data_IF_171710833971
#
_entry.id   IF_171710833971
#
_cell.length_a   1.000
_cell.length_b   1.000
_cell.length_c   1.000
_cell.angle_alpha   90.00
_cell.angle_beta   90.00
_cell.angle_gamma   90.00
#
_symmetry.space_group_name_H-M   'P 1'
#
loop_
_entity.id
_entity.type
_entity.pdbx_description
1 polymer ?
#
# COMPACT_ATOMS: atom_id res chain seq x y z
N UNK A 1 -9.29 4.03 15.59
CA UNK A 1 -8.11 3.47 14.47
C UNK A 1 -6.84 2.82 15.49
N UNK A 2 -6.33 4.38 15.66
CA UNK A 2 -4.81 3.87 16.89
C UNK A 2 -5.56 3.10 18.34
N UNK A 3 -6.51 3.66 18.52
CA UNK A 3 -7.16 2.75 19.84
C UNK A 3 -7.33 1.25 19.64
N UNK A 4 -7.96 0.82 18.44
CA UNK A 4 -8.18 -0.61 17.71
C UNK A 4 -6.53 -1.28 17.91
N UNK A 5 -5.61 -0.79 16.70
CA UNK A 5 -4.31 -1.25 17.24
C UNK A 5 -3.55 -1.38 18.40
N UNK A 6 -3.65 -0.45 18.85
CA UNK A 6 -3.39 -0.44 20.79
C UNK A 6 -4.06 -1.77 21.36
N UNK A 7 -5.25 -1.87 20.89
CA UNK A 7 -6.18 -3.68 22.00
C UNK A 7 -5.63 -4.12 21.32
N UNK A 8 -5.16 -4.54 19.91
CA UNK A 8 -4.80 -5.91 19.23
C UNK A 8 -3.27 -6.16 19.59
N UNK A 9 -2.15 -4.92 20.33
CA UNK A 9 -1.06 -5.39 20.65
C UNK A 9 -0.08 -4.96 19.16
N UNK A 10 -0.69 -4.57 18.52
CA UNK A 10 0.52 -4.01 17.19
C UNK A 10 1.49 -3.53 17.42
N UNK A 11 2.55 -3.77 16.77
CA UNK A 11 4.39 -3.11 17.25
C UNK A 11 3.83 -1.91 17.08
N UNK A 12 4.54 -0.90 17.82
CA UNK A 12 4.51 0.51 17.43
C UNK A 12 4.73 0.96 15.63
N UNK A 13 4.00 1.87 15.12
CA UNK A 13 3.54 2.20 14.25
C UNK A 13 3.35 3.46 13.78
N UNK A 14 3.37 3.58 12.46
CA UNK A 14 3.44 4.84 11.90
C UNK A 14 1.85 4.63 10.97
N UNK A 15 0.66 5.44 11.10
CA UNK A 15 -0.58 5.11 10.16
C UNK A 15 -0.55 6.32 9.36
N UNK A 16 -0.36 6.30 8.09
CA UNK A 16 -0.66 7.04 7.23
C UNK A 16 -2.13 6.80 6.32
N UNK A 17 -2.97 7.60 6.73
CA UNK A 17 -4.30 7.12 6.08
C UNK A 17 -4.87 7.96 5.20
N UNK A 18 -5.06 7.88 4.33
CA UNK A 18 -6.58 9.25 3.09
C UNK A 18 -7.43 9.99 4.52
N UNK A 19 -7.35 10.88 4.19
CA UNK A 19 -8.65 11.37 4.73
C UNK A 19 -9.90 11.95 3.55
N UNK A 20 -10.71 10.82 3.80
CA UNK A 20 -11.84 11.15 3.17
C UNK A 20 -12.90 12.24 3.87
N UNK A 21 -12.51 13.48 3.63
CA UNK A 21 -13.99 14.19 3.48
C UNK A 21 -14.42 14.54 2.49
N UNK A 22 -15.85 14.55 2.78
CA UNK A 22 -16.99 15.28 1.63
C UNK A 22 -17.63 13.54 0.96
N UNK A 23 -18.78 13.89 0.04
CA UNK A 23 -19.60 13.43 -0.32
C UNK A 23 -18.88 13.69 -2.17
N UNK A 24 -17.95 13.46 -2.14
CA UNK A 24 -17.01 13.57 -3.71
C UNK A 24 -16.67 12.30 -4.14
N UNK A 25 -17.50 11.90 -5.66
CA UNK A 25 -17.25 10.36 -5.94
C UNK A 25 -15.91 10.31 -6.43
N UNK A 26 -15.20 11.66 -7.01
CA UNK A 26 -13.97 11.44 -7.44
C UNK A 26 -12.81 11.26 -6.37
N UNK A 27 -12.94 11.12 -4.93
CA UNK A 27 -12.46 10.72 -4.18
C UNK A 27 -11.97 8.99 -4.52
N UNK A 28 -12.67 8.13 -4.94
CA UNK A 28 -12.30 6.54 -5.36
C UNK A 28 -11.71 6.73 -6.36
N UNK A 29 -11.51 7.53 -6.88
CA UNK A 29 -10.48 7.62 -8.39
C UNK A 29 -8.83 8.42 -8.10
N UNK A 30 -9.26 8.97 -6.97
CA UNK A 30 -8.07 9.51 -6.27
C UNK A 30 -7.25 8.42 -5.40
N UNK A 31 -8.03 7.53 -4.88
CA UNK A 31 -7.70 6.56 -4.19
C UNK A 31 -6.38 6.21 -5.16
N UNK A 32 -5.75 6.13 -5.99
CA UNK A 32 -4.99 4.95 -6.20
C UNK A 32 -3.62 5.67 -6.98
N UNK A 33 -3.71 6.98 -7.20
CA UNK A 33 -2.69 8.46 -7.50
C UNK A 33 -2.43 8.47 -6.08
N UNK A 34 -3.43 8.74 -5.03
CA UNK A 34 -2.80 9.30 -3.69
C UNK A 34 -1.80 7.90 -2.92
N UNK A 35 -2.76 6.76 -2.97
CA UNK A 35 -1.50 5.30 -3.12
C UNK A 35 -0.14 5.21 -3.38
N UNK A 36 -0.07 5.68 -4.35
CA UNK A 36 1.31 5.88 -5.60
C UNK A 36 2.72 6.90 -4.51
N UNK A 37 1.77 7.87 -5.13
CA UNK A 37 2.21 9.01 -4.50
C UNK A 37 2.80 8.88 -2.86
N UNK A 38 2.04 8.44 -2.48
CA UNK A 38 2.46 8.26 -0.69
C UNK A 38 3.70 7.24 -0.94
N UNK A 39 3.38 6.10 -1.50
CA UNK A 39 5.06 4.85 -1.57
C UNK A 39 5.89 5.86 -2.24
N UNK A 40 5.56 6.56 -3.32
CA UNK A 40 7.14 6.72 -4.17
C UNK A 40 7.75 8.08 -2.72
N UNK A 41 7.01 8.85 -2.12
CA UNK A 41 7.62 9.72 -1.54
C UNK A 41 8.29 9.03 -0.21
N UNK A 42 7.69 7.58 0.30
CA UNK A 42 8.61 7.12 1.33
C UNK A 42 9.64 5.95 0.54
N UNK A 43 9.63 6.23 -0.24
CA UNK A 43 10.71 5.57 -0.92
C UNK A 43 12.01 6.58 -1.43
N UNK A 44 11.36 7.97 -1.49
CA UNK A 44 12.79 8.81 -2.20
C UNK A 44 12.89 9.54 -0.67
N UNK A 45 12.32 9.24 0.42
CA UNK A 45 12.86 10.00 1.70
C UNK A 45 13.59 8.84 2.07
N UNK A 46 13.80 7.66 2.36
CA UNK A 46 14.63 6.36 2.86
C UNK A 46 15.17 5.35 1.84
N UNK A 47 16.29 6.08 0.64
CA UNK A 47 16.63 5.11 -0.33
C UNK A 47 17.39 4.01 0.14
N UNK A 48 17.79 3.64 0.98
CA UNK A 48 18.25 2.68 1.80
C UNK A 48 17.84 1.68 2.25
N UNK A 49 16.32 1.97 2.17
CA UNK A 49 15.55 0.71 2.69
C UNK A 49 14.91 -0.29 1.79
N UNK A 50 14.78 -1.14 1.38
CA UNK A 50 13.54 -1.90 0.68
C UNK A 50 12.92 -2.54 1.41
N UNK A 51 11.70 -2.02 0.91
CA UNK A 51 10.16 -2.01 0.83
C UNK A 51 9.18 -3.91 0.71
N UNK A 52 8.49 -4.20 1.68
CA UNK A 52 7.38 -5.06 1.22
C UNK A 52 6.27 -4.97 1.08
N UNK A 53 5.62 -4.73 0.21
CA UNK A 53 4.43 -4.42 0.06
C UNK A 53 3.42 -5.47 0.32
N UNK A 54 1.91 -4.63 0.58
CA UNK A 54 0.79 -6.10 1.17
C UNK A 54 -0.42 -5.16 0.90
N UNK A 55 -1.05 -5.82 0.16
CA UNK A 55 -2.41 -5.29 -0.44
C UNK A 55 -3.34 -6.22 -0.79
N UNK A 56 -4.54 -6.14 -1.35
CA UNK A 56 -5.96 -6.52 -1.91
C UNK A 56 -6.17 -6.53 -3.32
N UNK A 57 -6.94 -7.54 -3.63
CA UNK A 57 -6.88 -8.19 -4.58
C UNK A 57 -9.02 -6.55 -5.13
N UNK A 58 -9.40 -6.11 -4.27
CA UNK A 58 -9.98 -5.59 -4.53
C UNK A 58 -10.32 -3.95 -5.04
N UNK A 59 -8.99 -3.45 -4.55
CA UNK A 59 -8.66 -2.10 -4.75
C UNK A 59 -7.19 -1.84 -5.79
N UNK A 60 -7.21 -2.53 -7.06
CA UNK A 60 -6.18 -2.76 -7.87
C UNK A 60 -4.89 -2.34 -7.54
N UNK A 61 -4.37 -2.41 -5.84
CA UNK A 61 -2.74 -2.70 -5.44
C UNK A 61 -2.06 -3.43 -6.20
N UNK A 62 -2.45 -4.39 -6.55
CA UNK A 62 -1.66 -5.12 -7.54
C UNK A 62 -0.75 -3.98 -9.03
N UNK A 63 -1.53 -3.49 -9.39
CA UNK A 63 -1.35 -2.38 -10.34
C UNK A 63 -0.17 -1.39 -10.15
N UNK A 64 -0.83 -0.88 -9.00
CA UNK A 64 0.33 -0.04 -8.67
C UNK A 64 1.30 -0.23 -8.38
N UNK A 65 1.76 -1.16 -7.44
CA UNK A 65 2.66 -2.31 -7.08
C UNK A 65 3.51 -2.56 -8.37
N UNK A 66 3.05 -3.15 -8.90
CA UNK A 66 3.86 -4.02 -10.62
C UNK A 66 4.37 -2.47 -10.88
N UNK A 67 3.90 -1.35 -11.03
CA UNK A 67 4.56 0.03 -11.40
C UNK A 67 5.58 0.53 -10.59
N UNK A 68 5.22 0.19 -9.38
CA UNK A 68 6.13 0.83 -8.38
C UNK A 68 7.47 -0.31 -8.38
N UNK A 69 7.32 -1.56 -8.61
CA UNK A 69 8.31 -2.13 -8.72
C UNK A 69 8.85 -2.28 -10.19
N UNK A 70 8.74 -1.83 -10.64
CA UNK A 70 9.15 -1.62 -12.59
C UNK A 70 10.00 0.04 -12.18
N UNK A 71 9.56 0.91 -11.30
CA UNK A 71 10.26 2.10 -11.53
C UNK A 71 11.15 2.12 -10.33
N UNK A 72 11.43 1.51 -9.16
CA UNK A 72 12.06 1.08 -7.97
C UNK A 72 12.53 -0.39 -7.72
N UNK A 73 13.29 -0.84 -8.21
CA UNK A 73 13.18 -2.34 -8.94
C UNK A 73 14.34 -2.83 -7.60
N UNK A 74 15.25 -1.67 -7.53
CA UNK A 74 16.24 -2.47 -6.30
C UNK A 74 15.80 -1.62 -4.75
N UNK A 75 14.37 -0.95 -4.92
CA UNK A 75 13.60 -0.76 -3.52
C UNK A 75 12.73 -1.71 -3.41
N UNK A 76 11.93 -2.07 -4.08
CA UNK A 76 11.05 -3.21 -3.87
C UNK A 76 11.36 -4.43 -3.70
N UNK A 77 11.09 -5.18 -2.46
CA UNK A 77 11.25 -6.70 -2.24
C UNK A 77 10.82 -7.78 -2.91
N UNK A 78 9.48 -7.53 -2.19
CA UNK A 78 8.48 -8.40 -2.77
C UNK A 78 6.74 -7.68 -2.36
N UNK A 79 6.18 -8.33 -3.13
CA UNK A 79 4.82 -7.95 -3.17
C UNK A 79 3.57 -8.96 -2.95
N UNK A 80 2.84 -8.78 -1.48
CA UNK A 80 1.90 -9.61 -1.58
C UNK A 80 0.50 -9.46 -1.43
N UNK A 81 -0.47 -9.99 -2.38
CA UNK A 81 -1.53 -9.24 -2.87
C UNK A 81 -2.77 -10.14 -2.00
N UNK A 82 -3.65 -10.16 -1.79
CA UNK A 82 -4.64 -11.14 -0.58
C UNK A 82 -5.77 -11.17 -1.85
N UNK A 83 -5.99 -11.85 -1.97
CA UNK A 83 -7.22 -12.01 -3.11
C UNK A 83 -8.35 -12.38 -1.93
N UNK A 84 -9.30 -11.25 -2.20
CA UNK A 84 -11.06 -10.82 -1.66
C UNK A 84 -11.77 -11.42 -1.96
N UNK A 85 -11.68 -12.27 -2.61
CA UNK A 85 -12.92 -13.74 -3.54
C UNK A 85 -12.46 -14.89 -3.14
N UNK A 86 -11.38 -15.18 -2.41
CA UNK A 86 -11.49 -16.86 -2.16
C UNK A 86 -9.63 -16.63 -1.27
N UNK A 87 -9.31 -15.58 -0.79
CA UNK A 87 -8.48 -15.35 0.54
C UNK A 87 -6.86 -16.30 -0.17
N UNK A 88 -6.79 -16.68 -0.98
CA UNK A 88 -5.31 -16.61 -1.35
C UNK A 88 -4.59 -15.39 -1.81
N UNK A 89 -3.24 -15.56 -1.11
CA UNK A 89 -2.27 -14.87 -1.04
C UNK A 89 -1.39 -15.21 -2.56
N UNK A 90 -0.90 -14.11 -3.40
CA UNK A 90 -0.46 -13.91 -4.47
C UNK A 90 1.19 -13.36 -4.02
N UNK A 91 2.08 -14.10 -4.31
CA UNK A 91 3.44 -13.23 -4.20
C UNK A 91 4.01 -13.14 -5.62
N UNK A 92 4.41 -11.79 -5.26
CA UNK A 92 5.21 -11.34 -7.07
C UNK A 92 6.28 -10.58 -6.59
N UNK A 93 7.39 -11.61 -7.04
CA UNK A 93 8.56 -11.03 -7.34
C UNK A 93 8.92 -9.78 -7.83
N UNK A 94 9.64 -8.95 -7.35
CA UNK A 94 9.65 -7.98 -8.95
C UNK A 94 10.52 -8.29 -9.68
#
# INVERSE_FOLDING_TARGET
>A
MEKFLAYHHFPKHTLITKKVHGKNPSALFAQHDYKREQIEKLIELYPQIEWVLFGDSGEEDRQIYLKLAQKYPDHIRDIYIRDVKNGKIAHIFP
#
